data_IF_612802423710
#
_entry.id   IF_612802423710
#
_cell.length_a   1.000
_cell.length_b   1.000
_cell.length_c   1.000
_cell.angle_alpha   90.00
_cell.angle_beta   90.00
_cell.angle_gamma   90.00
#
_symmetry.space_group_name_H-M   'P 1'
#
loop_
_entity.id
_entity.type
_entity.pdbx_description
1 polymer ?
#
# COMPACT_ATOMS: atom_id res chain seq x y z
N UNK A 1 51.72 -19.26 11.61
CA UNK A 1 50.37 -19.12 12.42
C UNK A 1 49.79 -17.82 11.58
N UNK A 2 49.27 -17.79 10.61
CA UNK A 2 48.65 -16.63 9.74
C UNK A 2 47.48 -15.73 10.80
N UNK A 3 47.62 -14.50 10.91
CA UNK A 3 47.06 -13.41 11.81
C UNK A 3 45.53 -13.72 11.47
N UNK A 4 44.71 -13.52 11.46
CA UNK A 4 43.56 -13.60 10.66
C UNK A 4 42.78 -12.09 11.36
N UNK A 5 42.62 -11.14 10.89
CA UNK A 5 41.84 -9.66 11.54
C UNK A 5 40.37 -10.37 11.53
N UNK A 6 39.95 -10.37 12.78
CA UNK A 6 38.71 -10.32 13.50
C UNK A 6 37.81 -9.01 12.85
N UNK A 7 37.24 -8.90 11.89
CA UNK A 7 36.27 -7.72 11.31
C UNK A 7 35.63 -7.61 12.79
N UNK A 8 35.35 -7.10 13.73
CA UNK A 8 34.05 -6.58 14.30
C UNK A 8 33.38 -5.47 13.72
N UNK A 9 32.10 -6.25 13.63
CA UNK A 9 31.12 -5.61 12.97
C UNK A 9 30.17 -5.16 14.05
N UNK A 10 30.94 -3.74 14.20
CA UNK A 10 29.92 -3.17 15.15
C UNK A 10 28.44 -2.57 14.50
N UNK A 11 27.94 -3.71 14.84
CA UNK A 11 26.45 -2.97 15.17
C UNK A 11 26.27 -2.48 15.57
N UNK A 12 25.62 -0.97 15.25
CA UNK A 12 25.32 -0.19 15.72
C UNK A 12 23.92 -0.92 16.22
N UNK A 13 23.27 -0.72 17.80
CA UNK A 13 22.13 -1.21 18.54
C UNK A 13 21.20 -0.21 18.49
N UNK A 14 21.29 0.62 17.45
CA UNK A 14 20.27 1.64 16.66
C UNK A 14 19.76 1.02 15.71
N UNK A 15 20.13 0.12 14.94
CA UNK A 15 19.21 -1.23 14.27
C UNK A 15 17.98 -2.14 14.63
N UNK A 16 17.41 -1.48 15.23
CA UNK A 16 16.64 -1.65 16.12
C UNK A 16 15.27 -2.83 15.39
N UNK A 17 14.67 -3.72 15.85
CA UNK A 17 14.04 -4.64 15.33
C UNK A 17 12.35 -3.71 14.40
N UNK A 18 12.37 -3.52 13.18
CA UNK A 18 11.48 -2.71 12.46
C UNK A 18 10.39 -2.65 13.52
N UNK A 19 9.87 -1.61 14.09
CA UNK A 19 8.74 -1.63 15.17
C UNK A 19 7.12 -1.27 13.59
N UNK A 20 6.56 -2.09 14.44
CA UNK A 20 5.05 -2.14 13.97
C UNK A 20 3.94 -1.66 14.53
N UNK A 21 2.69 -1.25 13.50
CA UNK A 21 1.65 -0.94 13.87
C UNK A 21 0.64 -1.43 13.41
N UNK A 22 -0.46 -1.77 13.76
CA UNK A 22 -1.42 -2.43 12.81
C UNK A 22 -2.50 -0.83 13.13
N UNK A 23 -2.87 -0.35 11.56
CA UNK A 23 -4.51 -0.25 11.57
C UNK A 23 -5.26 -0.30 10.86
N UNK A 24 -6.38 -0.58 11.67
CA UNK A 24 -7.87 -1.40 11.68
C UNK A 24 -8.80 -0.34 10.70
N UNK A 25 -9.62 -0.86 9.43
CA UNK A 25 -10.19 -0.17 9.13
C UNK A 25 -11.74 -0.66 8.82
N UNK A 26 -12.66 -0.27 9.25
CA UNK A 26 -14.09 -0.55 9.15
C UNK A 26 -14.55 -0.83 7.70
N UNK A 27 -15.06 -1.54 7.65
CA UNK A 27 -16.18 -1.33 6.36
C UNK A 27 -16.45 -0.05 5.97
N UNK A 28 -17.36 1.04 7.33
CA UNK A 28 -17.96 1.65 6.75
C UNK A 28 -16.69 3.39 6.38
N UNK A 29 -15.59 2.69 7.08
CA UNK A 29 -14.43 3.78 7.03
C UNK A 29 -14.08 3.25 5.58
N UNK A 30 -14.05 2.29 5.27
CA UNK A 30 -13.30 2.05 4.06
C UNK A 30 -14.26 2.55 3.08
N UNK A 31 -15.47 2.20 2.71
CA UNK A 31 -16.39 2.50 2.34
C UNK A 31 -16.70 4.33 2.24
N UNK A 32 -16.55 5.15 2.87
CA UNK A 32 -15.88 6.27 2.63
C UNK A 32 -15.10 7.43 2.40
N UNK A 33 -13.67 6.11 2.43
CA UNK A 33 -12.47 6.17 1.58
C UNK A 33 -12.43 6.25 0.54
N UNK A 34 -13.22 5.10 -0.36
CA UNK A 34 -13.31 4.82 -1.56
C UNK A 34 -14.58 6.08 -2.60
N UNK A 35 -15.71 6.35 -1.43
CA UNK A 35 -16.43 6.99 -2.14
C UNK A 35 -15.94 8.36 -2.34
N UNK A 36 -15.01 9.22 -1.51
CA UNK A 36 -14.18 10.26 -1.19
C UNK A 36 -13.42 10.62 -2.29
N UNK A 37 -12.49 9.69 -2.66
CA UNK A 37 -11.23 9.38 -3.75
C UNK A 37 -12.04 9.54 -5.35
N UNK A 38 -13.16 8.75 -5.19
CA UNK A 38 -13.61 8.97 -6.48
C UNK A 38 -14.48 10.45 -6.83
N UNK A 39 -15.11 10.69 -6.10
CA UNK A 39 -15.85 12.23 -6.23
C UNK A 39 -14.51 12.99 -6.41
N UNK A 40 -13.67 13.42 -5.09
CA UNK A 40 -12.55 13.98 -5.79
C UNK A 40 -11.58 14.00 -7.46
N UNK A 41 -11.48 12.72 -7.08
CA UNK A 41 -11.35 12.52 -8.76
C UNK A 41 -12.54 12.73 -9.78
N UNK A 42 -13.02 12.85 -9.75
CA UNK A 42 -14.19 13.09 -10.80
C UNK A 42 -14.51 11.25 -11.57
N UNK A 43 -14.30 10.24 -11.20
CA UNK A 43 -14.40 8.85 -11.81
C UNK A 43 -15.52 8.31 -10.45
N UNK A 44 -15.40 6.68 -10.87
CA UNK A 44 -15.89 5.46 -9.89
C UNK A 44 -15.19 4.26 -10.18
N UNK A 45 -13.76 4.21 -10.58
CA UNK A 45 -13.09 3.44 -11.28
C UNK A 45 -12.30 3.08 -9.70
N UNK A 46 -11.76 3.88 -9.07
CA UNK A 46 -10.92 3.81 -7.85
C UNK A 46 -11.30 2.64 -6.84
N UNK A 47 -10.96 1.65 -6.38
CA UNK A 47 -11.03 1.00 -5.51
C UNK A 47 -11.13 0.66 -4.21
N UNK A 48 -11.52 0.51 -3.44
CA UNK A 48 -11.50 0.08 -1.93
C UNK A 48 -9.60 0.55 -0.99
N UNK A 49 -9.43 -0.61 -1.95
CA UNK A 49 -7.70 -0.80 -2.16
C UNK A 49 -6.83 0.16 -2.49
N UNK A 50 -7.13 0.98 -3.56
CA UNK A 50 -6.45 2.44 -4.11
C UNK A 50 -6.71 3.62 -2.89
N UNK A 51 -7.97 4.11 -2.64
CA UNK A 51 -8.26 4.65 -1.98
C UNK A 51 -7.46 4.35 -0.11
N UNK A 52 -7.43 3.57 0.03
CA UNK A 52 -6.65 3.26 1.54
C UNK A 52 -5.43 3.29 1.38
N UNK A 53 -4.76 2.83 0.59
CA UNK A 53 -3.12 2.27 0.15
C UNK A 53 -3.41 4.09 -0.01
N UNK A 54 -3.53 4.85 -0.57
CA UNK A 54 -3.85 6.33 -0.61
C UNK A 54 -3.53 7.69 0.81
N UNK A 55 -4.63 6.80 1.19
CA UNK A 55 -5.16 7.57 2.67
C UNK A 55 -4.06 7.45 3.54
N UNK A 56 -3.45 5.80 3.67
CA UNK A 56 -2.27 5.45 4.29
C UNK A 56 -0.80 6.40 3.97
N UNK A 57 -0.63 6.11 3.05
CA UNK A 57 0.74 6.67 2.18
C UNK A 57 0.76 8.27 2.47
N UNK A 58 -0.37 8.92 2.18
CA UNK A 58 -0.40 10.40 2.57
C UNK A 58 -0.12 10.68 4.36
N UNK A 59 -0.65 9.42 5.02
CA UNK A 59 -0.33 9.67 6.45
C UNK A 59 1.23 9.71 6.83
N UNK A 60 2.07 8.44 6.54
CA UNK A 60 3.19 8.51 6.25
C UNK A 60 3.85 9.88 5.78
N UNK A 61 3.34 10.15 4.81
CA UNK A 61 4.27 11.65 4.15
C UNK A 61 4.32 12.39 4.74
N UNK A 62 3.12 12.80 4.99
CA UNK A 62 3.18 13.86 6.36
C UNK A 62 3.62 13.42 7.40
N UNK A 63 3.94 12.55 7.94
CA UNK A 63 4.59 12.31 9.42
C UNK A 63 5.87 12.45 9.37
N UNK A 64 6.59 12.25 7.77
CA UNK A 64 7.67 12.24 7.76
C UNK A 64 8.41 13.90 7.53
N UNK A 65 7.56 15.02 7.33
CA UNK A 65 7.70 16.04 7.03
C UNK A 65 8.89 16.47 5.86
N UNK A 66 8.91 15.86 4.80
CA UNK A 66 9.54 15.54 3.94
C UNK A 66 9.46 17.14 2.98
N UNK A 67 10.47 17.13 2.29
CA UNK A 67 10.48 18.29 1.47
C UNK A 67 9.41 18.54 0.32
N UNK A 68 8.63 19.43 -0.15
CA UNK A 68 7.25 19.57 -1.03
C UNK A 68 7.66 19.27 -2.22
N UNK A 69 9.22 19.61 -2.55
CA UNK A 69 9.23 18.61 -4.27
C UNK A 69 10.40 17.69 -3.98
N UNK A 70 10.35 16.46 -2.87
CA UNK A 70 10.72 15.28 -3.45
C UNK A 70 9.78 14.11 -3.38
N UNK A 71 10.84 13.33 -4.12
CA UNK A 71 9.75 12.35 -4.77
C UNK A 71 9.42 11.22 -3.44
N UNK A 72 8.38 10.83 -3.74
CA UNK A 72 8.04 9.32 -2.89
C UNK A 72 7.49 8.56 -3.56
N UNK A 73 7.61 7.03 -3.29
CA UNK A 73 7.39 6.12 -4.16
C UNK A 73 6.20 5.32 -3.20
N UNK A 74 5.18 4.26 -4.22
CA UNK A 74 4.20 3.45 -3.48
C UNK A 74 4.29 1.96 -4.54
N UNK A 75 4.58 1.06 -3.77
CA UNK A 75 4.75 -0.21 -4.84
C UNK A 75 3.86 -0.81 -4.21
N UNK A 76 3.21 -1.25 -5.24
CA UNK A 76 2.43 -1.92 -5.40
C UNK A 76 2.37 -3.71 -6.20
N UNK A 77 1.65 -4.80 -5.41
CA UNK A 77 1.77 -6.04 -5.97
C UNK A 77 0.73 -6.04 -6.60
N UNK A 78 0.42 -6.75 -7.44
CA UNK A 78 -0.54 -6.71 -8.60
C UNK A 78 -0.84 -8.18 -9.23
N UNK A 79 -1.53 -8.90 -8.81
CA UNK A 79 -1.75 -10.59 -9.54
C UNK A 79 -2.68 -10.01 -10.88
N UNK A 80 -2.14 -10.86 -11.89
CA UNK A 80 -2.24 -11.14 -13.14
C UNK A 80 -2.63 -12.35 -13.33
N UNK A 81 -3.39 -12.98 -12.99
CA UNK A 81 -4.26 -14.50 -12.66
C UNK A 81 -5.27 -14.13 -13.66
N UNK A 82 -6.28 -12.95 -13.07
CA UNK A 82 -7.12 -13.30 -14.31
C UNK A 82 -7.26 -12.24 -15.60
N UNK A 83 -6.00 -11.40 -15.43
CA UNK A 83 -5.47 -10.54 -16.12
C UNK A 83 -5.12 -11.05 -18.29
N UNK A 84 -4.57 -12.60 -17.76
CA UNK A 84 -4.12 -12.79 -19.13
C UNK A 84 -5.39 -13.70 -19.86
N UNK A 85 -5.16 -13.66 -21.31
CA UNK A 85 -6.11 -14.22 -21.51
C UNK A 85 -5.86 -15.35 -22.53
N UNK A 86 -6.44 -16.97 -22.35
CA UNK A 86 -6.92 -17.30 -21.26
C UNK A 86 -6.68 -16.56 -19.83
N UNK A 87 -7.46 -16.79 -18.97
CA UNK A 87 -7.43 -16.46 -17.49
C UNK A 87 -6.47 -17.78 -17.04
N UNK A 88 -5.20 -17.62 -15.86
CA UNK A 88 -4.49 -18.86 -15.15
C UNK A 88 -5.89 -19.41 -14.66
N UNK A 89 -5.84 -20.59 -14.14
CA UNK A 89 -6.29 -21.15 -13.28
C UNK A 89 -6.07 -20.95 -11.84
N UNK A 90 -7.15 -21.21 -11.29
CA UNK A 90 -7.32 -20.79 -9.45
C UNK A 90 -5.85 -21.87 -8.94
N UNK A 91 -5.95 -22.74 -9.34
CA UNK A 91 -5.01 -23.92 -8.83
C UNK A 91 -3.82 -23.45 -9.46
N UNK A 92 -3.23 -22.74 -10.09
CA UNK A 92 -2.25 -21.85 -10.77
C UNK A 92 -0.90 -22.30 -9.41
N UNK A 93 -0.02 -22.89 -8.86
CA UNK A 93 1.13 -22.80 -8.13
C UNK A 93 2.09 -21.92 -7.94
N UNK A 94 2.27 -21.45 -8.89
CA UNK A 94 3.17 -20.59 -9.38
C UNK A 94 3.14 -18.93 -9.17
N UNK A 95 4.18 -17.97 -8.94
CA UNK A 95 3.71 -16.71 -8.83
C UNK A 95 3.39 -16.13 -10.06
N UNK A 96 2.55 -15.46 -9.71
CA UNK A 96 1.82 -14.86 -11.01
C UNK A 96 1.61 -13.42 -10.78
N UNK A 97 1.84 -12.25 -10.45
CA UNK A 97 2.36 -10.67 -10.33
C UNK A 97 3.90 -10.60 -10.58
N UNK A 98 3.00 -8.98 -10.54
CA UNK A 98 4.08 -7.80 -11.42
C UNK A 98 3.88 -7.07 -9.95
N UNK A 99 4.86 -5.98 -9.78
CA UNK A 99 5.58 -5.55 -9.28
C UNK A 99 5.47 -3.79 -10.03
N UNK A 100 4.58 -2.88 -9.66
CA UNK A 100 4.58 -1.65 -9.99
C UNK A 100 5.01 -0.25 -9.29
N UNK A 101 5.48 0.78 -9.49
CA UNK A 101 5.64 1.92 -8.42
C UNK A 101 4.60 2.92 -9.22
N UNK A 102 4.10 3.51 -8.01
CA UNK A 102 3.63 4.89 -8.51
C UNK A 102 4.74 5.97 -7.70
N UNK A 103 5.10 7.22 -8.77
CA UNK A 103 5.71 8.09 -7.94
C UNK A 103 5.02 9.39 -8.28
N UNK A 104 5.44 10.56 -7.22
CA UNK A 104 4.59 11.54 -7.09
C UNK A 104 5.64 12.31 -6.13
N UNK A 105 5.27 13.81 -6.32
CA UNK A 105 5.39 14.98 -5.68
C UNK A 105 5.19 14.75 -3.98
N UNK A 106 5.75 15.29 -3.26
CA UNK A 106 4.94 15.08 -1.96
C UNK A 106 4.02 16.62 -1.88
N UNK A 107 4.23 17.61 -2.47
CA UNK A 107 3.35 18.52 -2.90
C UNK A 107 2.06 18.28 -3.77
N UNK A 108 2.45 16.95 -4.32
CA UNK A 108 1.52 16.61 -5.18
C UNK A 108 0.61 15.76 -4.77
N UNK A 109 0.73 15.01 -3.72
CA UNK A 109 0.34 13.95 -3.14
C UNK A 109 -0.06 14.30 -1.60
N UNK A 110 0.21 15.80 -0.76
CA UNK A 110 -0.61 16.09 0.21
C UNK A 110 -1.23 17.72 0.02
N UNK A 111 -1.25 18.39 -1.04
CA UNK A 111 -1.76 19.68 -1.35
C UNK A 111 -2.46 19.77 -2.41
N UNK A 112 -2.09 19.26 -3.35
CA UNK A 112 -2.85 19.86 -4.87
C UNK A 112 -3.93 18.34 -5.01
N UNK A 113 -4.19 17.77 -4.71
CA UNK A 113 -5.28 17.25 -5.14
C UNK A 113 -6.03 16.18 -4.18
N UNK A 114 -5.84 16.02 -3.00
CA UNK A 114 -6.31 15.31 -2.05
C UNK A 114 -6.15 14.01 -2.17
N UNK A 115 -7.08 13.35 -1.85
CA UNK A 115 -7.04 11.36 -1.12
C UNK A 115 -7.32 10.81 -3.11
N UNK A 116 -8.08 11.87 -4.03
CA UNK A 116 -8.22 11.01 -5.31
C UNK A 116 -7.17 11.20 -6.43
N UNK A 117 -6.08 12.14 -5.81
CA UNK A 117 -5.42 12.20 -7.26
C UNK A 117 -4.25 10.85 -6.56
N UNK A 118 -3.77 10.92 -6.03
CA UNK A 118 -3.06 9.60 -5.81
C UNK A 118 -3.95 8.35 -6.03
N UNK A 119 -5.20 7.79 -5.79
CA UNK A 119 -5.51 7.12 -5.64
C UNK A 119 -5.90 6.78 -7.25
N UNK A 120 -6.24 7.67 -8.04
CA UNK A 120 -5.94 7.68 -9.08
C UNK A 120 -5.01 7.09 -10.11
N UNK A 121 -3.84 7.67 -9.89
CA UNK A 121 -2.53 7.27 -10.28
C UNK A 121 -2.00 5.76 -9.89
N UNK A 122 -2.91 5.21 -8.81
CA UNK A 122 -2.40 3.69 -8.83
C UNK A 122 -3.62 3.02 -9.48
N UNK A 123 -4.55 3.98 -9.75
CA UNK A 123 -5.71 2.93 -10.78
C UNK A 123 -5.17 2.97 -12.32
N UNK A 124 -4.48 3.98 -12.36
CA UNK A 124 -3.78 4.51 -14.02
C UNK A 124 -2.55 3.43 -14.43
N UNK A 125 -1.76 3.40 -13.10
CA UNK A 125 -0.72 2.44 -13.41
C UNK A 125 -0.96 0.78 -13.56
N UNK A 126 -2.15 0.39 -12.72
CA UNK A 126 -2.93 -0.55 -12.52
C UNK A 126 -3.90 -1.23 -13.85
N UNK A 127 -4.31 -0.22 -14.23
CA UNK A 127 -5.16 -0.23 -15.16
C UNK A 127 -4.38 -0.17 -16.56
N UNK A 128 -3.02 -0.09 -16.89
CA UNK A 128 -1.81 -0.32 -17.96
C UNK A 128 -1.32 -1.81 -18.30
N UNK A 129 -1.59 -2.82 -17.11
CA UNK A 129 -1.56 -4.08 -17.42
C UNK A 129 -2.69 -4.56 -17.77
N UNK A 130 -2.47 -4.90 -18.96
CA UNK A 130 -3.41 -5.83 -20.07
C UNK A 130 -2.61 -6.98 -20.18
N UNK A 131 -3.33 -7.74 -20.97
CA UNK A 131 -2.73 -9.43 -21.16
C UNK A 131 -1.89 -9.00 -22.11
N UNK A 132 -2.21 -8.26 -23.05
CA UNK A 132 -1.33 -7.77 -23.96
C UNK A 132 0.05 -7.50 -23.75
N UNK A 133 0.44 -6.25 -23.18
CA UNK A 133 0.84 -5.23 -22.36
C UNK A 133 2.13 -6.74 -21.64
N UNK A 134 1.75 -6.97 -20.40
CA UNK A 134 1.85 -8.43 -19.64
C UNK A 134 2.53 -9.34 -20.75
N UNK A 135 2.47 -10.06 -21.36
CA UNK A 135 2.69 -10.42 -22.66
C UNK A 135 4.01 -10.12 -23.44
N UNK A 136 3.96 -8.76 -23.56
CA UNK A 136 5.17 -8.06 -24.28
C UNK A 136 5.96 -7.92 -23.56
N UNK A 137 5.66 -7.49 -22.12
CA UNK A 137 6.75 -7.54 -20.62
C UNK A 137 7.46 -8.37 -20.22
N UNK A 138 6.81 -10.15 -20.34
CA UNK A 138 7.70 -10.94 -20.03
C UNK A 138 7.63 -11.36 -21.49
N UNK A 139 7.77 -11.38 -22.76
CA UNK A 139 8.91 -11.14 -23.67
C UNK A 139 9.94 -10.66 -23.74
N UNK A 140 10.40 -9.49 -23.33
CA UNK A 140 11.18 -8.33 -23.21
C UNK A 140 12.44 -8.80 -22.18
N UNK A 141 11.64 -9.40 -21.08
CA UNK A 141 12.15 -9.99 -20.02
C UNK A 141 12.80 -10.73 -19.97
N UNK A 142 12.37 -12.34 -20.89
CA UNK A 142 12.93 -13.19 -21.17
C UNK A 142 14.37 -12.76 -22.22
N UNK A 143 14.28 -11.91 -22.63
CA UNK A 143 15.14 -11.48 -23.33
C UNK A 143 16.47 -10.69 -23.07
N UNK A 144 16.00 -9.95 -22.21
CA UNK A 144 16.78 -8.93 -21.41
C UNK A 144 16.19 -8.85 -19.84
N UNK A 145 16.97 -10.02 -19.10
CA UNK A 145 15.73 -9.80 -17.39
C UNK A 145 16.69 -8.88 -16.77
N UNK A 146 16.02 -8.14 -15.92
CA UNK A 146 16.26 -7.50 -14.78
C UNK A 146 15.66 -7.82 -14.20
N UNK A 147 16.42 -7.67 -12.67
CA UNK A 147 16.20 -8.08 -11.22
C UNK A 147 16.04 -6.99 -10.20
N UNK A 148 14.71 -6.79 -9.91
CA UNK A 148 14.41 -5.85 -8.74
C UNK A 148 15.40 -6.02 -7.74
N UNK A 149 16.25 -4.74 -7.25
CA UNK A 149 17.10 -5.00 -5.82
C UNK A 149 16.41 -4.58 -4.71
N UNK A 150 16.51 -5.44 -3.55
CA UNK A 150 15.84 -5.57 -2.59
C UNK A 150 15.76 -3.55 -1.76
N UNK A 151 17.16 -3.71 -2.11
CA UNK A 151 17.27 -2.29 -1.35
C UNK A 151 17.27 -1.08 -2.21
N UNK A 152 16.53 -1.15 -3.39
CA UNK A 152 16.00 0.21 -4.60
C UNK A 152 14.54 0.39 -4.00
N UNK A 153 13.66 -0.82 -3.45
CA UNK A 153 12.25 -0.43 -3.33
C UNK A 153 12.12 -0.34 -1.40
N UNK A 154 13.41 -0.49 -0.70
CA UNK A 154 13.82 -0.10 0.28
C UNK A 154 14.26 1.26 0.46
N UNK A 155 14.02 2.12 0.15
CA UNK A 155 14.96 3.64 0.43
C UNK A 155 14.07 4.15 1.14
N UNK A 156 14.13 5.58 1.94
CA UNK A 156 13.43 6.03 3.41
C UNK A 156 12.43 6.37 2.67
N UNK A 157 12.05 7.29 1.69
CA UNK A 157 10.85 7.81 0.65
C UNK A 157 9.60 6.37 -0.31
N UNK A 158 10.05 5.19 0.34
CA UNK A 158 9.43 4.07 -0.53
C UNK A 158 8.58 3.39 0.38
N UNK A 159 7.54 2.76 0.25
CA UNK A 159 6.29 1.97 0.75
C UNK A 159 6.28 0.94 -0.23
N UNK A 160 5.91 -0.32 0.60
CA UNK A 160 6.00 -1.40 -0.21
C UNK A 160 4.74 -2.34 0.04
N UNK A 161 3.85 -2.54 -0.85
CA UNK A 161 2.34 -3.00 0.07
C UNK A 161 2.33 -4.47 -0.75
N UNK A 162 2.04 -5.39 0.16
CA UNK A 162 1.64 -7.25 0.18
C UNK A 162 0.35 -7.44 0.96
N UNK A 163 0.32 -8.81 0.08
CA UNK A 163 -0.80 -9.16 0.68
C UNK A 163 -2.38 -8.75 0.12
N UNK A 164 -3.57 -8.90 0.54
CA UNK A 164 -4.80 -8.98 -0.04
C UNK A 164 -5.84 -9.11 0.68
N UNK A 165 -7.21 -8.73 0.64
CA UNK A 165 -8.11 -9.06 1.54
C UNK A 165 -9.02 -10.43 0.81
N UNK A 166 -8.41 -10.59 -0.29
CA UNK A 166 -9.35 -11.18 -0.93
C UNK A 166 -9.04 -12.96 -0.20
N UNK A 167 -7.74 -12.85 0.28
CA UNK A 167 -7.17 -14.22 1.26
C UNK A 167 -7.33 -14.71 2.32
N UNK A 168 -8.91 -13.90 2.99
CA UNK A 168 -9.06 -14.18 4.24
C UNK A 168 -9.19 -15.47 4.75
N UNK A 169 -8.47 -15.66 5.81
CA UNK A 169 -8.49 -17.08 6.57
C UNK A 169 -9.48 -17.10 7.46
N UNK A 170 -10.48 -16.01 7.24
CA UNK A 170 -11.22 -16.22 8.77
C UNK A 170 -12.46 -16.84 7.51
N UNK A 171 -12.74 -16.56 6.45
CA UNK A 171 -13.48 -17.09 5.07
C UNK A 171 -13.55 -18.84 4.85
N UNK A 172 -12.15 -18.99 5.16
CA UNK A 172 -12.14 -20.33 5.19
C UNK A 172 -12.50 -21.40 6.78
N UNK A 173 -13.23 -22.52 6.64
CA UNK A 173 -13.06 -23.39 8.13
C UNK A 173 -11.86 -24.09 8.71
N UNK A 174 -11.04 -22.90 8.71
CA UNK A 174 -9.50 -23.44 9.28
C UNK A 174 -9.86 -23.60 10.88
N UNK A 175 -10.88 -24.00 11.15
CA UNK A 175 -10.83 -24.63 12.23
C UNK A 175 -10.32 -25.90 12.28
N UNK A 176 -8.95 -25.78 12.89
CA UNK A 176 -8.53 -27.04 13.57
C UNK A 176 -8.81 -27.86 14.68
N UNK A 177 -9.63 -27.43 15.29
CA UNK A 177 -10.62 -27.97 16.73
C UNK A 177 -9.87 -26.81 17.53
N UNK A 178 -9.29 -25.73 17.34
CA UNK A 178 -9.15 -24.53 18.33
C UNK A 178 -9.97 -23.28 18.05
N UNK A 179 -11.11 -23.50 17.22
CA UNK A 179 -11.86 -22.28 16.79
C UNK A 179 -11.14 -21.19 15.76
N UNK A 180 -12.04 -20.58 15.43
CA UNK A 180 -11.51 -18.82 14.21
C UNK A 180 -10.31 -18.50 14.87
N UNK A 181 -9.42 -17.79 14.24
CA UNK A 181 -8.51 -17.41 14.50
C UNK A 181 -8.69 -16.00 15.15
N UNK A 182 -7.89 -15.79 15.99
CA UNK A 182 -8.05 -13.90 16.60
C UNK A 182 -7.21 -13.02 16.07
N UNK A 183 -6.72 -13.15 15.11
CA UNK A 183 -5.52 -12.28 13.95
C UNK A 183 -5.09 -12.93 13.43
N UNK A 184 -4.40 -12.10 12.26
CA UNK A 184 -3.22 -12.70 11.39
C UNK A 184 -2.27 -11.47 11.76
N UNK A 185 -0.89 -11.84 11.43
CA UNK A 185 0.31 -11.58 11.59
C UNK A 185 1.63 -12.10 10.50
N UNK A 186 2.02 -10.73 10.08
CA UNK A 186 3.52 -11.52 9.33
C UNK A 186 4.33 -11.60 10.43
N UNK A 187 5.54 -12.90 9.87
CA UNK A 187 6.56 -12.98 10.48
C UNK A 187 7.58 -12.10 10.51
N UNK A 188 8.68 -12.49 11.48
CA UNK A 188 9.79 -11.28 11.54
C UNK A 188 10.53 -11.17 10.68
N UNK A 189 10.49 -12.41 9.39
CA UNK A 189 11.17 -12.52 8.16
C UNK A 189 10.87 -11.16 7.38
N UNK A 190 9.53 -11.10 7.17
CA UNK A 190 8.93 -10.25 6.42
C UNK A 190 8.77 -8.38 6.58
N UNK A 191 9.30 -8.19 7.58
CA UNK A 191 9.65 -6.48 8.72
C UNK A 191 10.68 -6.36 7.88
N UNK A 192 10.22 -4.82 7.11
CA UNK A 192 10.87 -4.06 7.29
C UNK A 192 10.99 -2.63 7.28
N UNK A 193 11.84 -1.44 7.02
CA UNK A 193 11.31 -0.35 6.97
C UNK A 193 10.62 0.03 5.90
N UNK A 194 9.24 0.27 5.61
CA UNK A 194 8.47 0.95 4.67
C UNK A 194 7.85 -0.59 4.27
N UNK A 195 7.76 -1.39 4.55
CA UNK A 195 6.76 -2.52 4.24
C UNK A 195 5.01 -2.25 4.87
N UNK A 196 4.30 -2.60 4.55
CA UNK A 196 2.99 -2.78 4.43
C UNK A 196 2.64 -3.71 3.83
N UNK A 197 2.05 -5.03 5.10
CA UNK A 197 0.83 -6.12 4.99
C UNK A 197 -0.32 -5.74 5.35
N UNK A 198 -1.14 -6.30 4.11
CA UNK A 198 -2.64 -6.74 4.46
C UNK A 198 -3.15 -7.53 4.58
N UNK A 199 -3.69 -7.37 5.29
CA UNK A 199 -4.89 -9.03 6.14
C UNK A 199 -6.05 -8.59 5.98
N UNK A 200 -7.30 -9.18 5.47
CA UNK A 200 -8.93 -9.12 5.86
C UNK A 200 -9.04 -9.04 7.28
N UNK A 201 -9.59 -8.16 7.62
CA UNK A 201 -9.63 -7.92 9.58
C UNK A 201 -10.61 -9.28 9.61
N UNK A 202 -11.09 -9.21 11.09
CA UNK A 202 -12.32 -10.37 11.65
C UNK A 202 -12.97 -9.77 11.72
N UNK A 203 -13.48 -8.40 11.43
CA UNK A 203 -15.11 -7.94 11.12
C UNK A 203 -15.29 -8.10 9.30
N UNK A 204 -16.27 -8.76 9.10
CA UNK A 204 -16.62 -8.74 7.84
C UNK A 204 -16.76 -7.65 7.05
N UNK A 205 -15.28 -7.38 5.71
CA UNK A 205 -15.20 -5.82 5.07
C UNK A 205 -14.30 -5.18 5.87
N UNK A 206 -13.66 -5.38 6.65
CA UNK A 206 -12.75 -4.56 7.39
C UNK A 206 -11.54 -5.17 7.27
N UNK A 207 -10.53 -4.35 7.14
CA UNK A 207 -8.76 -4.62 6.67
C UNK A 207 -8.08 -3.98 7.36
N UNK A 208 -6.96 -4.97 8.07
CA UNK A 208 -5.69 -4.48 9.04
C UNK A 208 -4.36 -4.71 8.41
N UNK A 209 -4.02 -3.35 8.62
CA UNK A 209 -3.00 -2.87 7.54
C UNK A 209 -2.04 -2.82 8.85
N UNK A 210 -0.85 -3.60 8.81
CA UNK A 210 0.16 -4.19 9.38
C UNK A 210 1.69 -3.13 8.81
N UNK A 211 1.62 -2.36 9.30
CA UNK A 211 2.49 -1.00 8.76
C UNK A 211 3.96 -1.04 9.64
N UNK A 212 5.33 -1.25 9.26
CA UNK A 212 6.63 -1.04 9.33
C UNK A 212 7.46 -0.40 9.30
N UNK A 213 7.59 1.02 10.40
CA UNK A 213 8.20 2.29 10.36
C UNK A 213 8.93 2.30 11.59
N UNK A 214 9.91 3.11 11.99
CA UNK A 214 10.20 3.83 12.96
C UNK A 214 9.32 4.19 13.77
N UNK A 215 9.53 3.80 15.25
CA UNK A 215 8.49 4.08 16.27
C UNK A 215 8.00 5.54 15.85
N UNK A 216 8.75 6.98 15.80
CA UNK A 216 8.34 7.87 16.01
C UNK A 216 7.30 8.02 14.74
N UNK A 217 7.61 7.67 13.77
CA UNK A 217 6.79 7.52 12.96
C UNK A 217 5.63 7.21 12.70
N UNK A 218 5.26 5.99 13.60
CA UNK A 218 4.23 4.98 13.63
C UNK A 218 3.34 5.67 15.12
N UNK A 219 4.31 6.60 15.95
CA UNK A 219 3.69 7.06 17.00
C UNK A 219 2.89 8.43 16.42
N UNK A 220 3.02 9.21 15.87
CA UNK A 220 2.86 10.18 14.57
C UNK A 220 1.69 9.91 14.33
N UNK A 221 1.26 8.91 13.25
CA UNK A 221 0.27 8.15 12.79
C UNK A 221 -0.55 7.99 13.27
N UNK A 222 -0.44 6.95 14.57
CA UNK A 222 -1.29 6.64 15.54
C UNK A 222 -1.90 8.00 15.91
N UNK A 223 -1.36 8.90 16.12
CA UNK A 223 -2.42 9.86 16.17
C UNK A 223 -2.81 11.03 15.70
N UNK A 224 -2.38 10.65 14.58
CA UNK A 224 -2.63 11.43 13.58
C UNK A 224 -4.47 10.75 12.95
N UNK A 225 -5.52 12.39 13.03
CA UNK A 225 -6.98 12.28 13.22
C UNK A 225 -7.62 12.11 11.82
N UNK A 226 -6.97 12.41 11.25
CA UNK A 226 -7.19 11.86 9.35
C UNK A 226 -7.21 10.70 9.06
N UNK A 227 -5.91 9.95 9.81
CA UNK A 227 -5.65 8.64 9.77
C UNK A 227 -6.58 7.69 9.95
N UNK A 228 -7.15 8.12 11.53
CA UNK A 228 -7.73 7.55 12.29
C UNK A 228 -9.55 7.97 12.40
N UNK A 229 -9.62 9.10 11.09
CA UNK A 229 -10.69 8.77 10.46
C UNK A 229 -11.63 9.82 11.62
N UNK A 230 -10.93 10.43 13.08
CA UNK A 230 -11.81 10.66 14.06
C UNK A 230 -12.20 12.28 13.74
N UNK A 231 -11.66 13.09 12.95
CA UNK A 231 -12.09 14.59 12.70
C UNK A 231 -13.22 14.52 11.55
N UNK A 232 -13.90 14.70 12.00
CA UNK A 232 -15.28 14.86 11.46
C UNK A 232 -15.60 15.74 10.29
N UNK A 233 -14.48 16.96 10.55
CA UNK A 233 -14.56 18.04 9.77
C UNK A 233 -14.06 17.90 8.49
N UNK A 234 -13.19 17.06 8.15
CA UNK A 234 -12.84 16.33 7.00
C UNK A 234 -13.37 15.33 6.10
N UNK A 235 -14.30 15.56 6.75
CA UNK A 235 -14.86 13.93 5.83
C UNK A 235 -16.53 14.70 5.59
N UNK A 236 -16.79 15.74 5.79
CA UNK A 236 -18.29 16.68 5.50
C UNK A 236 -18.00 16.59 3.68
N UNK A 237 -18.67 15.71 3.47
CA UNK A 237 -18.87 15.72 1.59
C UNK A 237 -20.00 16.42 1.35
N UNK A 238 -20.15 17.75 1.76
CA UNK A 238 -20.99 18.51 1.02
C UNK A 238 -21.69 18.19 0.09
N UNK A 239 -22.86 17.48 -0.57
CA UNK A 239 -23.36 17.23 -1.34
C UNK A 239 -23.59 18.25 -2.48
N UNK A 240 -23.74 19.39 -2.21
CA UNK A 240 -23.54 20.29 -2.94
C UNK A 240 -22.35 21.52 -3.27
N UNK A 241 -21.50 21.11 -3.14
CA UNK A 241 -20.15 22.16 -3.49
C UNK A 241 -19.94 21.46 -4.95
N UNK A 242 -20.60 22.12 -6.90
CA UNK A 242 -20.01 21.97 -7.76
C UNK A 242 -18.66 22.64 -7.59
N UNK A 243 -17.84 22.41 -8.85
CA UNK A 243 -16.32 22.75 -8.12
C UNK A 243 -16.24 23.70 -9.34
N UNK A 244 -15.93 25.05 -8.16
CA UNK A 244 -15.53 26.73 -8.62
C UNK A 244 -15.11 26.73 -8.99
N UNK A 245 -13.86 25.96 -10.14
CA UNK A 245 -12.80 26.22 -11.21
C UNK A 245 -13.08 25.74 -12.22
N UNK A 246 -14.37 25.88 -13.27
CA UNK A 246 -14.94 26.26 -14.57
C UNK A 246 -15.47 28.11 -14.39
N UNK A 247 -14.30 28.44 -13.91
CA UNK A 247 -14.65 30.05 -14.86
C UNK A 247 -12.88 30.84 -14.46
N UNK A 248 -11.94 30.24 -15.36
CA UNK A 248 -11.36 31.49 -16.27
C UNK A 248 -10.42 30.48 -17.10
N UNK A 249 -10.56 30.90 -18.28
CA UNK A 249 -9.57 30.51 -19.77
C UNK A 249 -10.27 29.29 -20.51
#
# INVERSE_FOLDING_TARGET
MINTPQIKIRFDEEQLIPTERIFHFTKENIARLKLKANIEAGTNKISSMQALCTHLWRSVIRSKQLDSHEEVNFVLCISVRSRLVPPLSYDYFGNAMIVCGVTMKVRELLEEGGLGKGSLEMYKIIALHSDEKLKSQYESWSRTPNFVKADSVANSNSLVISGSPLFSIYDIDIDIGWGSPVAIRSGSSNKSNGKISVFAGKEEGSMDFEVCLPYKILEVMGNDPDLNMTDASTWNLDPLQPSSLCSRL
#
